data_IF_389479876914
#
_entry.id   IF_389479876914
#
_cell.length_a   1.000
_cell.length_b   1.000
_cell.length_c   1.000
_cell.angle_alpha   90.00
_cell.angle_beta   90.00
_cell.angle_gamma   90.00
#
_symmetry.space_group_name_H-M   'P 1'
#
loop_
_entity.id
_entity.type
_entity.pdbx_description
1 polymer ?
#
# COMPACT_ATOMS: atom_id res chain seq x y z
N UNK A 1 27.82 6.38 -32.14
CA UNK A 1 27.64 6.65 -30.71
C UNK A 1 27.56 5.12 -30.39
N UNK A 2 27.25 4.78 -29.24
CA UNK A 2 26.11 3.71 -28.80
C UNK A 2 24.77 4.07 -28.79
N UNK A 3 24.59 2.91 -29.67
CA UNK A 3 23.50 3.43 -30.43
C UNK A 3 22.31 2.57 -29.55
N UNK A 4 22.25 1.89 -27.97
CA UNK A 4 22.11 1.26 -27.32
C UNK A 4 21.94 1.81 -26.00
N UNK A 5 21.92 3.00 -25.67
CA UNK A 5 21.66 3.90 -24.16
C UNK A 5 20.74 4.77 -24.58
N UNK A 6 19.66 4.88 -24.14
CA UNK A 6 18.50 5.42 -24.39
C UNK A 6 18.49 6.02 -22.84
N UNK A 7 17.58 7.51 -22.78
CA UNK A 7 17.38 8.62 -21.86
C UNK A 7 16.33 8.86 -21.84
N UNK A 8 14.55 8.71 -20.99
CA UNK A 8 13.55 9.59 -21.11
C UNK A 8 13.38 10.46 -20.18
N UNK A 9 13.53 10.96 -19.74
CA UNK A 9 13.86 12.39 -19.18
C UNK A 9 14.79 13.48 -19.35
N UNK A 10 14.91 13.49 -20.53
CA UNK A 10 15.83 14.64 -21.09
C UNK A 10 14.96 15.50 -22.14
N UNK A 11 15.76 16.88 -22.30
CA UNK A 11 15.04 17.66 -23.34
C UNK A 11 14.83 17.07 -24.48
N UNK A 12 13.85 17.17 -25.44
CA UNK A 12 13.32 17.21 -26.22
C UNK A 12 12.79 15.39 -26.44
N UNK A 13 12.84 14.81 -25.28
CA UNK A 13 12.37 13.35 -25.69
C UNK A 13 10.95 13.37 -25.06
N UNK A 14 10.14 12.14 -26.01
CA UNK A 14 8.76 11.92 -25.45
C UNK A 14 8.67 10.87 -24.54
N UNK A 15 7.96 11.24 -23.36
CA UNK A 15 7.61 10.52 -22.32
C UNK A 15 6.27 9.40 -22.62
N UNK A 16 6.46 8.59 -22.92
CA UNK A 16 5.24 7.55 -23.48
C UNK A 16 4.64 6.63 -21.82
N UNK A 17 3.07 6.87 -21.95
CA UNK A 17 2.73 6.34 -20.21
C UNK A 17 3.19 4.80 -20.08
N UNK A 18 3.93 4.21 -20.63
CA UNK A 18 4.86 2.68 -20.76
C UNK A 18 5.80 3.23 -20.34
N UNK A 19 6.72 4.45 -20.22
CA UNK A 19 7.63 4.61 -19.39
C UNK A 19 7.32 5.45 -18.08
N UNK A 20 6.21 6.02 -17.92
CA UNK A 20 5.73 6.40 -16.83
C UNK A 20 5.58 5.12 -15.79
N UNK A 21 4.19 4.72 -16.45
CA UNK A 21 4.67 3.14 -15.74
C UNK A 21 5.55 2.39 -14.96
N UNK A 22 6.65 2.40 -16.05
CA UNK A 22 7.58 1.57 -15.51
C UNK A 22 8.36 2.41 -14.40
N UNK A 23 8.20 4.06 -14.14
CA UNK A 23 8.91 4.63 -13.01
C UNK A 23 8.24 4.75 -12.23
N UNK A 24 7.13 4.72 -12.16
CA UNK A 24 6.01 4.29 -11.36
C UNK A 24 6.02 3.45 -10.45
N UNK A 25 6.02 2.01 -11.59
CA UNK A 25 6.37 1.13 -10.68
C UNK A 25 7.84 0.90 -10.12
N UNK A 26 8.64 1.41 -10.15
CA UNK A 26 10.23 1.43 -9.40
C UNK A 26 9.58 2.43 -8.64
N UNK A 27 9.73 3.22 -8.00
CA UNK A 27 9.00 4.14 -7.08
C UNK A 27 8.28 3.68 -5.95
N UNK A 28 7.20 2.86 -6.62
CA UNK A 28 6.50 1.97 -5.56
C UNK A 28 6.97 0.51 -5.42
N UNK A 29 8.90 0.32 -5.84
CA UNK A 29 9.50 -0.90 -5.43
C UNK A 29 8.89 -2.48 -6.03
N UNK A 30 8.22 -2.02 -6.91
CA UNK A 30 7.49 -3.11 -8.31
C UNK A 30 6.58 -3.77 -7.55
N UNK A 31 6.06 -2.87 -6.36
CA UNK A 31 4.57 -3.61 -6.08
C UNK A 31 3.48 -3.25 -6.70
N UNK A 32 2.18 -4.05 -6.52
CA UNK A 32 0.64 -3.47 -6.69
C UNK A 32 0.39 -3.31 -5.61
N UNK A 33 -0.62 -2.42 -5.43
CA UNK A 33 -1.65 -2.33 -4.09
C UNK A 33 -2.65 -1.22 -4.33
N UNK A 34 -4.01 -1.24 -3.64
CA UNK A 34 -4.91 -0.36 -3.22
C UNK A 34 -4.22 0.71 -2.54
N UNK A 35 -4.33 1.92 -2.92
CA UNK A 35 -4.12 3.07 -2.06
C UNK A 35 -4.85 3.50 -0.98
N UNK A 36 -4.13 3.41 0.21
CA UNK A 36 -5.07 3.82 1.20
C UNK A 36 -4.83 5.09 1.79
N UNK A 37 -6.38 5.67 2.08
CA UNK A 37 -6.68 6.44 2.63
C UNK A 37 -6.63 7.55 1.70
N UNK A 38 -7.83 6.99 0.13
CA UNK A 38 -9.06 7.81 -0.78
C UNK A 38 -9.54 6.89 -0.58
N UNK A 39 -11.47 7.70 -1.10
CA UNK A 39 -12.42 7.41 -0.88
C UNK A 39 -12.88 6.37 0.31
N UNK A 40 -13.05 5.22 -0.64
CA UNK A 40 -13.97 3.86 0.11
C UNK A 40 -12.48 2.79 0.07
N UNK A 41 -11.54 3.12 -0.66
CA UNK A 41 -10.36 2.14 -0.41
C UNK A 41 -10.63 0.61 -1.59
N UNK A 42 -11.44 1.17 -2.20
CA UNK A 42 -11.73 -0.25 -2.93
C UNK A 42 -12.35 -1.34 -2.05
N UNK A 43 -13.06 -0.68 -0.62
CA UNK A 43 -13.58 -1.92 0.32
C UNK A 43 -14.58 -3.06 -0.52
N UNK A 44 -14.45 -3.79 0.08
CA UNK A 44 -15.31 -5.05 -0.38
C UNK A 44 -16.72 -4.91 0.38
N UNK A 45 -17.53 -5.48 -0.06
CA UNK A 45 -19.15 -5.59 0.43
C UNK A 45 -19.76 -6.60 -0.23
N UNK A 46 -21.20 -7.55 0.47
CA UNK A 46 -21.54 -8.40 0.06
C UNK A 46 -23.30 -8.64 0.06
N UNK A 47 -23.86 -8.52 -0.67
CA UNK A 47 -25.65 -9.26 -0.33
C UNK A 47 -26.29 -10.15 -1.70
N UNK A 48 -26.12 -11.18 -1.11
CA UNK A 48 -27.04 -12.52 -2.30
C UNK A 48 -25.51 -12.62 -2.80
N UNK A 49 -25.91 -12.68 -4.33
CA UNK A 49 -24.67 -13.27 -5.27
C UNK A 49 -24.40 -12.19 -5.71
N UNK A 50 -24.16 -10.86 -4.81
CA UNK A 50 -23.15 -9.84 -5.46
C UNK A 50 -22.19 -9.20 -4.67
N UNK A 51 -21.19 -8.95 -5.22
CA UNK A 51 -20.13 -7.91 -4.67
C UNK A 51 -20.12 -6.44 -5.17
N UNK A 52 -19.58 -6.28 -3.84
CA UNK A 52 -19.79 -4.18 -4.63
C UNK A 52 -18.40 -3.64 -4.12
N UNK A 53 -17.86 -3.22 -4.65
CA UNK A 53 -16.36 -2.80 -4.82
C UNK A 53 -16.40 -1.17 -4.03
N UNK A 54 -16.04 -0.58 -3.25
CA UNK A 54 -16.58 0.75 -2.96
C UNK A 54 -15.51 1.79 -3.94
N UNK A 55 -15.67 2.42 -3.90
CA UNK A 55 -14.91 3.52 -5.13
C UNK A 55 -13.49 3.87 -4.35
N UNK A 56 -12.17 4.05 -5.07
CA UNK A 56 -11.03 3.98 -4.81
C UNK A 56 -9.92 3.97 -5.70
N UNK A 57 -8.60 3.82 -5.11
CA UNK A 57 -7.31 3.85 -6.45
C UNK A 57 -6.58 2.58 -6.01
N UNK A 58 -6.16 1.83 -7.00
CA UNK A 58 -4.50 1.20 -6.78
C UNK A 58 -3.65 1.36 -8.08
N UNK A 59 -2.56 1.23 -7.65
CA UNK A 59 -1.48 1.39 -8.32
C UNK A 59 -1.19 -0.12 -8.89
N UNK A 60 -1.17 -0.63 -10.10
CA UNK A 60 -1.15 -1.46 -10.75
C UNK A 60 0.10 -1.68 -11.58
N UNK A 61 1.24 -2.46 -11.68
CA UNK A 61 2.49 -2.14 -12.26
C UNK A 61 3.31 -0.72 -12.84
N UNK A 62 2.91 -0.10 -11.96
CA UNK A 62 3.15 1.49 -12.49
C UNK A 62 1.52 2.13 -12.88
N UNK A 63 0.49 1.59 -13.15
CA UNK A 63 -0.61 2.66 -13.69
C UNK A 63 -1.55 2.66 -12.73
N UNK A 64 -2.01 3.73 -12.79
CA UNK A 64 -3.03 4.35 -11.96
C UNK A 64 -4.48 4.17 -12.34
N UNK A 65 -4.89 3.42 -10.89
CA UNK A 65 -6.53 2.77 -11.64
C UNK A 65 -7.25 3.90 -10.29
N UNK A 66 -8.42 4.12 -11.07
CA UNK A 66 -9.03 4.89 -10.03
C UNK A 66 -10.71 4.36 -10.84
N UNK A 67 -11.24 4.04 -9.39
CA UNK A 67 -12.80 3.26 -9.61
C UNK A 67 -13.66 4.74 -8.94
N UNK A 68 -14.51 5.75 -9.59
CA UNK A 68 -14.52 7.22 -9.62
C UNK A 68 -15.80 6.57 -8.05
N UNK A 69 -16.63 5.51 -8.62
CA UNK A 69 -18.20 5.31 -7.60
C UNK A 69 -17.91 3.66 -7.48
N UNK A 70 -19.23 3.44 -6.27
CA UNK A 70 -19.18 1.60 -6.25
C UNK A 70 -19.48 1.39 -7.40
N UNK A 71 -19.07 0.10 -7.21
CA UNK A 71 -19.70 -0.89 -8.71
C UNK A 71 -19.86 -2.26 -8.24
N UNK A 72 -20.84 -2.83 -8.24
CA UNK A 72 -21.53 -4.00 -8.12
C UNK A 72 -21.51 -5.34 -9.35
N UNK A 73 -21.28 -6.31 -8.82
CA UNK A 73 -20.68 -7.23 -9.59
C UNK A 73 -21.56 -8.56 -9.05
N UNK A 74 -22.16 -9.12 -10.65
CA UNK A 74 -23.01 -10.47 -9.95
C UNK A 74 -22.13 -11.55 -10.14
N UNK A 75 -21.89 -12.40 -9.31
CA UNK A 75 -21.08 -13.58 -9.52
C UNK A 75 -22.30 -14.82 -9.76
N UNK A 76 -21.83 -15.51 -10.49
CA UNK A 76 -22.89 -16.85 -11.20
C UNK A 76 -22.44 -17.53 -9.75
N UNK A 77 -24.02 -18.08 -9.84
CA UNK A 77 -24.65 -19.42 -8.40
C UNK A 77 -23.34 -20.36 -8.57
N UNK A 78 -23.31 -21.29 -7.16
CA UNK A 78 -22.24 -22.51 -7.26
C UNK A 78 -20.86 -21.96 -7.74
N UNK A 79 -20.36 -21.52 -7.68
CA UNK A 79 -19.19 -20.77 -8.43
C UNK A 79 -17.89 -20.51 -7.67
N UNK A 80 -16.52 -20.77 -8.44
CA UNK A 80 -15.54 -20.35 -7.61
C UNK A 80 -14.52 -19.16 -8.81
N UNK A 81 -13.91 -17.87 -8.04
CA UNK A 81 -13.15 -16.96 -8.82
C UNK A 81 -12.45 -16.08 -7.98
N UNK A 82 -12.75 -15.15 -8.63
CA UNK A 82 -12.10 -13.91 -8.17
C UNK A 82 -12.57 -12.33 -9.06
N UNK A 83 -12.93 -11.54 -7.47
CA UNK A 83 -13.34 -10.02 -8.63
C UNK A 83 -11.63 -9.79 -8.78
N UNK A 84 -11.30 -8.69 -9.84
CA UNK A 84 -10.28 -8.31 -10.47
C UNK A 84 -10.52 -6.81 -10.32
N UNK A 85 -9.35 -6.26 -10.67
CA UNK A 85 -9.24 -4.94 -11.60
C UNK A 85 -8.55 -5.79 -12.79
N UNK A 86 -8.90 -5.89 -14.13
CA UNK A 86 -7.96 -6.28 -14.78
C UNK A 86 -7.07 -5.28 -15.99
N UNK A 87 -6.31 -5.00 -16.43
CA UNK A 87 -5.26 -4.84 -17.31
C UNK A 87 -5.02 -5.60 -18.66
N UNK A 88 -5.80 -4.55 -19.69
CA UNK A 88 -5.85 -5.02 -21.09
C UNK A 88 -5.21 -4.04 -22.16
N UNK A 89 -4.19 -4.32 -22.63
CA UNK A 89 -3.30 -3.39 -22.78
C UNK A 89 -3.49 -3.46 -24.64
N UNK A 90 -4.44 -4.64 -25.00
CA UNK A 90 -5.06 -4.60 -26.40
C UNK A 90 -6.45 -4.06 -26.80
N UNK A 91 -6.86 -3.59 -25.76
CA UNK A 91 -8.06 -2.29 -25.69
C UNK A 91 -7.79 -1.19 -26.14
N UNK A 92 -8.09 -0.48 -26.49
CA UNK A 92 -8.55 1.15 -26.97
C UNK A 92 -8.84 2.28 -25.72
N UNK A 93 -7.90 2.96 -25.46
CA UNK A 93 -8.82 3.93 -24.66
C UNK A 93 -9.09 4.79 -26.11
N UNK A 94 -10.41 5.18 -25.88
CA UNK A 94 -11.49 5.85 -26.80
C UNK A 94 -11.44 7.50 -26.33
N UNK A 95 -10.70 8.53 -26.90
CA UNK A 95 -11.07 9.92 -26.84
C UNK A 95 -12.41 10.43 -27.00
N UNK A 96 -12.92 11.56 -26.41
CA UNK A 96 -14.04 12.06 -27.26
C UNK A 96 -13.26 13.30 -28.14
N UNK A 97 -13.81 13.12 -29.29
CA UNK A 97 -13.75 13.83 -30.58
C UNK A 97 -13.58 14.53 -30.83
N UNK A 98 -14.89 14.96 -30.53
CA UNK A 98 -15.65 16.08 -30.58
C UNK A 98 -15.25 17.75 -29.42
N UNK A 99 -14.43 17.48 -28.22
CA UNK A 99 -13.75 18.46 -27.76
C UNK A 99 -12.39 18.50 -27.86
N UNK A 100 -11.39 19.33 -27.79
CA UNK A 100 -10.13 19.71 -27.74
C UNK A 100 -9.23 19.19 -26.16
N UNK A 101 -8.24 18.35 -26.30
CA UNK A 101 -7.92 17.80 -25.53
C UNK A 101 -6.91 19.01 -23.95
N UNK A 102 -7.15 19.90 -24.59
CA UNK A 102 -6.67 21.31 -23.95
C UNK A 102 -7.89 22.27 -23.20
N UNK A 103 -9.03 21.50 -22.92
CA UNK A 103 -10.40 22.38 -22.23
C UNK A 103 -10.95 20.75 -21.22
N UNK A 104 -11.51 21.45 -20.52
CA UNK A 104 -12.65 20.25 -19.31
C UNK A 104 -13.49 19.86 -19.47
N UNK A 105 -13.78 20.00 -21.05
CA UNK A 105 -14.80 19.21 -21.86
C UNK A 105 -14.27 18.31 -22.11
N UNK A 106 -13.11 18.11 -22.72
CA UNK A 106 -12.53 16.63 -23.10
C UNK A 106 -12.84 15.44 -22.36
N UNK A 107 -13.37 14.56 -22.51
CA UNK A 107 -13.29 13.23 -21.82
C UNK A 107 -12.89 12.04 -22.59
N UNK A 108 -12.80 10.71 -22.02
CA UNK A 108 -12.46 9.74 -22.59
C UNK A 108 -13.05 8.48 -21.67
N UNK A 109 -12.98 7.30 -22.49
CA UNK A 109 -13.23 5.96 -22.32
C UNK A 109 -11.97 5.32 -22.48
N UNK A 110 -11.56 4.80 -21.16
CA UNK A 110 -10.72 3.76 -20.94
C UNK A 110 -11.34 2.01 -21.02
N UNK A 111 -11.05 1.56 -22.14
CA UNK A 111 -11.44 0.73 -22.11
C UNK A 111 -10.65 -1.33 -21.86
N UNK A 112 -9.42 -0.52 -21.23
CA UNK A 112 -7.88 -1.33 -20.89
C UNK A 112 -8.40 -1.43 -19.81
N UNK A 113 -8.95 -1.00 -18.74
CA UNK A 113 -9.30 -1.39 -17.46
C UNK A 113 -10.97 -1.28 -16.91
N UNK A 114 -11.00 -2.88 -16.45
CA UNK A 114 -12.33 -3.63 -16.19
C UNK A 114 -11.94 -4.23 -14.98
N UNK A 115 -13.29 -3.62 -13.95
CA UNK A 115 -13.45 -3.99 -12.83
C UNK A 115 -14.72 -5.49 -13.41
N UNK A 116 -14.05 -6.76 -12.98
CA UNK A 116 -14.99 -8.15 -13.48
C UNK A 116 -14.57 -9.04 -12.48
N UNK A 117 -15.47 -10.45 -12.51
CA UNK A 117 -14.84 -11.31 -12.20
C UNK A 117 -13.95 -12.73 -13.40
N UNK A 118 -13.47 -13.83 -12.49
CA UNK A 118 -12.37 -14.27 -13.20
C UNK A 118 -12.59 -15.22 -12.91
N UNK A 119 -12.47 -16.66 -13.34
CA UNK A 119 -12.40 -18.10 -12.69
C UNK A 119 -10.40 -18.10 -12.50
N UNK A 120 -9.93 -17.49 -13.30
CA UNK A 120 -7.99 -17.54 -12.93
C UNK A 120 -7.98 -15.97 -13.35
N UNK A 121 -6.64 -15.92 -12.56
CA UNK A 121 -5.95 -14.85 -12.13
C UNK A 121 -4.47 -15.32 -13.45
N UNK A 122 -4.27 -13.84 -14.61
CA UNK A 122 -3.45 -13.88 -15.15
C UNK A 122 -2.21 -12.59 -14.58
N UNK A 123 -1.04 -13.30 -14.77
CA UNK A 123 -0.15 -12.36 -14.09
C UNK A 123 0.77 -12.23 -15.35
N UNK A 124 0.42 -11.56 -16.27
CA UNK A 124 1.68 -10.76 -17.20
C UNK A 124 2.02 -9.93 -16.82
N UNK A 125 3.64 -9.60 -17.31
CA UNK A 125 4.41 -8.78 -17.02
C UNK A 125 3.94 -6.95 -17.96
N UNK A 126 3.11 -6.53 -17.98
CA UNK A 126 2.91 -5.49 -18.78
C UNK A 126 3.70 -4.29 -18.87
N UNK A 127 4.86 -4.59 -18.22
CA UNK A 127 5.63 -3.47 -18.17
C UNK A 127 7.46 -4.34 -19.18
N UNK A 128 7.12 -5.38 -19.79
CA UNK A 128 8.03 -6.09 -20.41
C UNK A 128 7.36 -6.73 -21.35
N UNK A 129 6.33 -6.24 -22.07
CA UNK A 129 5.65 -7.33 -23.14
C UNK A 129 4.40 -7.36 -23.22
N UNK A 130 4.05 -8.57 -22.17
CA UNK A 130 2.77 -8.20 -21.76
C UNK A 130 1.46 -7.48 -21.99
N UNK A 131 0.70 -7.86 -22.30
CA UNK A 131 -1.20 -7.26 -22.67
C UNK A 131 -1.97 -7.00 -21.69
N UNK A 132 -1.65 -8.23 -20.91
CA UNK A 132 -2.80 -8.52 -19.81
C UNK A 132 -2.79 -8.51 -18.37
N UNK A 133 -2.84 -8.09 -17.44
CA UNK A 133 -2.92 -9.17 -16.09
C UNK A 133 -3.71 -8.73 -15.25
N UNK A 134 -4.51 -9.05 -14.02
CA UNK A 134 -5.14 -8.80 -13.45
C UNK A 134 -4.90 -9.10 -11.48
N UNK A 135 -5.22 -7.43 -11.31
CA UNK A 135 -4.92 -7.53 -10.10
C UNK A 135 -6.27 -7.68 -9.03
N UNK A 136 -5.88 -9.10 -8.30
CA UNK A 136 -7.25 -9.89 -7.63
C UNK A 136 -7.72 -9.09 -6.31
N UNK A 137 -8.80 -8.55 -6.08
CA UNK A 137 -9.33 -7.57 -4.97
C UNK A 137 -9.56 -9.15 -3.69
N UNK A 138 -10.57 -9.80 -4.36
CA UNK A 138 -10.84 -10.87 -3.66
C UNK A 138 -10.68 -12.17 -4.32
N UNK A 139 -10.67 -13.18 -3.35
CA UNK A 139 -11.46 -14.77 -4.04
C UNK A 139 -12.96 -14.75 -3.52
N UNK A 140 -13.36 -15.77 -4.23
CA UNK A 140 -14.81 -15.81 -3.94
C UNK A 140 -15.16 -17.38 -4.07
N UNK A 141 -16.11 -17.91 -3.69
CA UNK A 141 -16.99 -18.99 -3.61
C UNK A 141 -18.66 -18.29 -3.37
N UNK A 142 -19.37 -19.35 -3.83
CA UNK A 142 -20.79 -18.90 -4.34
C UNK A 142 -21.52 -19.92 -4.52
N UNK A 143 -22.58 -20.48 -3.43
CA UNK A 143 -24.04 -21.15 -3.26
C UNK A 143 -24.73 -20.51 -4.34
N UNK A 144 -26.05 -21.38 -4.03
CA UNK A 144 -27.04 -21.43 -4.75
C UNK A 144 -27.74 -19.40 -4.56
N UNK A 145 -27.21 -18.92 -3.87
CA UNK A 145 -28.16 -17.67 -3.37
C UNK A 145 -27.29 -16.91 -2.79
N UNK A 146 -26.07 -17.38 -2.26
CA UNK A 146 -25.25 -16.11 -1.00
C UNK A 146 -23.73 -16.26 -2.20
N UNK A 147 -22.94 -15.25 -2.19
CA UNK A 147 -21.86 -15.40 -2.23
C UNK A 147 -20.68 -15.30 -1.12
N UNK A 148 -19.48 -15.91 -0.60
CA UNK A 148 -18.74 -15.22 0.45
C UNK A 148 -17.29 -14.96 -0.19
N UNK A 149 -16.36 -14.14 -0.07
CA UNK A 149 -15.52 -13.66 -0.22
C UNK A 149 -14.27 -13.88 0.66
N UNK A 150 -12.77 -13.61 -0.11
CA UNK A 150 -11.80 -13.98 0.97
C UNK A 150 -10.76 -12.38 0.66
N UNK A 151 -10.75 -11.45 1.21
CA UNK A 151 -10.04 -10.74 0.58
C UNK A 151 -8.39 -10.82 0.50
N UNK A 152 -8.60 -10.34 -0.86
CA UNK A 152 -6.48 -10.14 -1.29
C UNK A 152 -6.06 -9.96 -0.18
N UNK A 153 -5.48 -9.69 1.38
CA UNK A 153 -5.04 -9.14 1.99
C UNK A 153 -3.67 -8.25 1.84
N UNK A 154 -3.05 -8.82 0.88
CA UNK A 154 -1.16 -8.27 0.82
C UNK A 154 -1.33 -7.41 -0.21
N UNK A 155 -3.05 -7.24 -1.17
CA UNK A 155 -2.70 -6.15 -1.91
C UNK A 155 -3.77 -4.88 -1.58
N UNK A 156 -3.74 -4.79 -0.33
CA UNK A 156 -4.60 -3.78 0.34
C UNK A 156 -3.29 -3.34 1.37
N UNK A 157 -2.39 -4.07 2.40
CA UNK A 157 -1.76 -3.76 2.68
C UNK A 157 -0.27 -3.42 2.27
N UNK A 158 -0.38 -2.17 2.20
CA UNK A 158 0.75 -1.29 1.27
C UNK A 158 2.25 -1.06 1.58
N UNK A 159 2.86 -0.33 0.93
CA UNK A 159 4.20 -0.09 1.93
C UNK A 159 3.92 1.32 3.14
N UNK A 160 3.97 1.18 4.17
CA UNK A 160 3.68 2.23 5.33
C UNK A 160 5.30 2.49 5.87
N UNK A 161 5.02 4.17 5.59
CA UNK A 161 6.26 4.67 6.69
C UNK A 161 5.99 5.48 7.37
N UNK A 162 5.65 5.47 8.83
CA UNK A 162 5.33 6.28 10.22
C UNK A 162 6.80 7.00 10.38
N UNK A 163 7.03 8.14 10.97
CA UNK A 163 8.00 8.27 11.39
C UNK A 163 7.58 9.35 12.84
N UNK A 164 8.09 8.53 13.51
CA UNK A 164 7.71 9.58 15.32
C UNK A 164 9.06 10.13 15.65
N UNK A 165 8.47 11.76 15.36
CA UNK A 165 9.72 13.04 16.06
C UNK A 165 9.25 13.43 17.19
N UNK A 166 10.29 14.17 17.66
CA UNK A 166 9.77 15.16 18.85
C UNK A 166 8.40 15.61 18.90
N UNK A 167 8.24 16.26 17.48
CA UNK A 167 6.67 16.97 17.26
C UNK A 167 5.72 16.05 17.52
N UNK A 168 5.66 14.55 17.71
CA UNK A 168 4.58 13.51 17.94
C UNK A 168 4.89 12.78 18.66
N UNK A 169 6.08 12.84 19.62
CA UNK A 169 6.49 12.20 20.56
C UNK A 169 7.53 12.91 21.94
N UNK A 170 6.75 13.56 22.75
CA UNK A 170 7.81 14.44 23.81
C UNK A 170 9.21 13.77 23.85
N UNK A 171 8.68 12.52 24.29
CA UNK A 171 10.15 11.93 24.85
C UNK A 171 11.60 12.10 23.91
N UNK A 172 11.02 12.21 22.63
CA UNK A 172 12.15 12.61 21.55
C UNK A 172 12.48 14.22 21.63
N UNK A 173 14.14 14.46 21.76
CA UNK A 173 14.58 15.92 21.20
C UNK A 173 14.90 15.88 20.02
N UNK A 174 15.42 14.88 19.36
CA UNK A 174 16.04 15.12 18.14
C UNK A 174 15.70 13.91 17.59
N UNK A 175 15.98 13.64 16.23
CA UNK A 175 15.72 12.46 15.54
C UNK A 175 14.49 11.96 15.03
N UNK A 176 14.37 10.75 14.95
CA UNK A 176 13.09 9.94 14.49
C UNK A 176 13.04 8.52 15.09
N UNK A 177 12.11 7.61 15.58
CA UNK A 177 11.56 6.33 15.43
C UNK A 177 10.60 6.41 14.17
N UNK A 178 11.24 5.73 13.18
CA UNK A 178 10.60 5.21 11.48
C UNK A 178 10.10 3.57 11.81
N UNK A 179 9.11 3.26 11.63
CA UNK A 179 8.26 2.21 11.37
C UNK A 179 8.13 2.05 9.97
N UNK A 180 8.24 0.85 9.53
CA UNK A 180 8.43 0.80 7.79
C UNK A 180 7.40 -0.77 7.65
N UNK A 181 6.02 -0.51 7.15
CA UNK A 181 5.28 -1.56 7.22
C UNK A 181 5.82 -2.32 5.39
N UNK A 182 5.63 -3.70 5.24
CA UNK A 182 5.60 -4.21 4.18
C UNK A 182 5.10 -5.47 4.32
N UNK A 183 3.81 -5.61 3.30
CA UNK A 183 2.58 -6.48 4.29
C UNK A 183 2.33 -6.58 5.63
N UNK A 184 2.26 -7.59 6.51
CA UNK A 184 2.10 -7.64 7.99
C UNK A 184 3.60 -7.40 8.71
N UNK A 185 4.73 -7.53 7.40
CA UNK A 185 6.23 -7.29 8.61
C UNK A 185 6.42 -5.96 8.67
N UNK A 186 6.83 -5.63 9.77
CA UNK A 186 6.98 -3.98 10.10
C UNK A 186 7.98 -4.18 10.80
N UNK A 187 9.18 -3.28 10.26
CA UNK A 187 10.81 -2.94 10.66
C UNK A 187 10.38 -1.56 11.29
N UNK A 188 11.05 -1.52 12.86
CA UNK A 188 11.18 -0.38 13.77
C UNK A 188 13.00 0.28 13.37
N UNK A 189 13.14 1.08 13.00
CA UNK A 189 14.44 1.68 13.11
C UNK A 189 13.97 3.10 14.29
N UNK A 190 15.39 2.93 15.01
CA UNK A 190 15.38 3.51 16.03
C UNK A 190 17.10 4.49 15.80
N UNK A 191 16.55 5.93 15.59
CA UNK A 191 17.39 7.18 15.22
C UNK A 191 17.30 8.20 16.24
N UNK A 192 17.57 8.40 17.12
CA UNK A 192 16.78 9.38 18.31
C UNK A 192 17.81 10.14 18.87
N UNK A 193 18.15 11.31 19.67
CA UNK A 193 18.33 11.67 20.91
C UNK A 193 17.07 11.79 21.99
N UNK A 194 17.18 10.83 22.68
CA UNK A 194 16.31 11.43 24.37
C UNK A 194 16.21 12.88 24.74
N UNK A 195 14.55 13.45 25.30
CA UNK A 195 14.95 14.25 26.12
C UNK A 195 15.61 14.43 27.23
N UNK A 196 15.80 15.64 27.52
CA UNK A 196 16.72 16.33 28.66
C UNK A 196 16.88 15.38 29.90
N UNK A 197 16.12 15.26 30.97
CA UNK A 197 15.52 14.51 31.67
C UNK A 197 15.82 13.23 31.49
N UNK A 198 15.88 12.57 30.29
CA UNK A 198 16.16 10.84 29.78
C UNK A 198 14.68 10.09 30.12
N UNK A 199 14.52 8.88 30.19
CA UNK A 199 13.06 8.37 30.46
C UNK A 199 13.48 7.23 31.42
N UNK A 200 12.47 7.24 32.49
CA UNK A 200 12.63 6.45 33.76
C UNK A 200 12.15 4.56 33.08
N UNK A 201 12.96 3.54 33.88
CA UNK A 201 12.11 2.61 33.06
C UNK A 201 10.96 2.27 32.97
N UNK A 202 10.12 2.02 32.38
CA UNK A 202 8.70 1.86 31.59
C UNK A 202 7.89 2.96 31.03
N UNK A 203 8.94 3.85 31.16
CA UNK A 203 7.89 5.29 30.59
C UNK A 203 8.05 4.96 29.24
N UNK A 204 6.77 5.59 28.27
CA UNK A 204 6.66 5.60 27.15
C UNK A 204 7.39 6.31 26.31
N UNK A 205 7.72 5.89 24.71
CA UNK A 205 8.21 6.90 24.33
C UNK A 205 7.47 7.07 23.11
N UNK A 206 6.81 5.81 22.74
CA UNK A 206 5.90 5.85 21.92
C UNK A 206 4.15 5.91 22.90
N UNK A 207 3.63 7.07 22.62
CA UNK A 207 2.20 6.23 23.69
C UNK A 207 1.00 5.55 23.00
N UNK A 208 0.90 5.53 21.72
CA UNK A 208 0.22 4.96 21.06
C UNK A 208 0.46 4.89 19.26
N UNK A 209 0.79 3.49 18.73
CA UNK A 209 1.21 2.94 17.32
C UNK A 209 0.04 3.10 16.61
N UNK A 210 -0.02 3.82 15.53
CA UNK A 210 -0.83 3.74 14.86
C UNK A 210 -1.59 2.78 14.38
N UNK A 211 -2.79 2.66 13.86
CA UNK A 211 -3.91 1.80 13.99
C UNK A 211 -3.81 0.76 12.94
N UNK A 212 -3.08 1.01 11.42
CA UNK A 212 -2.63 0.37 10.53
C UNK A 212 -1.68 -0.23 10.58
N UNK A 213 -0.84 -0.12 11.81
CA UNK A 213 0.60 -0.20 12.44
C UNK A 213 0.24 -1.03 13.63
N UNK A 214 -1.32 -1.42 14.34
CA UNK A 214 -1.63 -2.66 14.94
C UNK A 214 -0.78 -3.92 15.32
N UNK A 215 -0.07 -3.71 16.41
CA UNK A 215 0.88 -5.01 16.79
C UNK A 215 0.04 -6.32 17.01
N UNK A 216 0.41 -6.89 16.25
CA UNK A 216 -0.24 -8.48 16.42
C UNK A 216 0.99 -9.63 17.04
N UNK A 217 1.89 -9.73 17.03
CA UNK A 217 2.81 -9.86 17.52
C UNK A 217 4.34 -9.15 17.57
N UNK A 218 5.30 -9.16 18.79
CA UNK A 218 6.09 -8.67 18.68
C UNK A 218 7.51 -8.99 19.58
N UNK A 219 8.77 -8.94 18.80
CA UNK A 219 10.18 -9.25 19.54
C UNK A 219 11.00 -7.92 20.01
N UNK A 220 11.99 -7.82 20.85
CA UNK A 220 12.34 -7.01 21.83
C UNK A 220 13.24 -6.08 20.75
N UNK A 221 13.10 -4.74 20.98
CA UNK A 221 14.30 -3.99 20.12
C UNK A 221 15.37 -3.86 21.02
N UNK A 222 16.53 -4.10 20.29
CA UNK A 222 18.18 -4.14 20.91
C UNK A 222 18.39 -2.67 20.47
N UNK A 223 18.64 -1.56 21.32
CA UNK A 223 19.35 -0.32 21.67
C UNK A 223 20.98 -0.63 21.37
N UNK A 224 21.99 -0.16 20.83
CA UNK A 224 23.07 -0.38 21.16
C UNK A 224 23.78 0.09 22.83
N UNK A 225 24.34 -0.78 23.25
CA UNK A 225 24.74 -0.38 24.70
C UNK A 225 23.43 -1.01 25.66
N UNK A 226 23.39 -2.11 25.94
CA UNK A 226 22.37 -2.80 27.23
C UNK A 226 20.98 -2.28 27.67
N UNK A 227 20.08 -1.40 26.51
CA UNK A 227 18.72 -1.04 26.24
C UNK A 227 18.05 -1.49 25.67
N UNK A 228 17.08 -2.28 26.19
CA UNK A 228 15.85 -2.41 25.27
C UNK A 228 14.77 -1.99 25.66
N UNK A 229 13.88 -1.57 24.14
CA UNK A 229 12.62 -1.60 24.31
C UNK A 229 11.86 -2.75 23.76
N UNK A 230 10.60 -2.06 24.64
CA UNK A 230 9.51 -3.15 24.53
C UNK A 230 8.27 -2.76 24.05
N UNK A 231 8.10 -3.48 22.56
CA UNK A 231 6.86 -2.91 21.85
C UNK A 231 5.87 -3.88 22.32
N UNK A 232 4.90 -3.44 23.23
CA UNK A 232 3.60 -3.99 23.40
C UNK A 232 2.39 -3.92 22.59
N UNK A 233 2.12 -4.81 22.77
CA UNK A 233 0.46 -5.28 21.88
C UNK A 233 -0.68 -5.00 22.52
N UNK A 234 -0.52 -5.28 23.44
CA UNK A 234 -1.98 -5.06 24.33
C UNK A 234 -2.00 -3.17 24.39
N UNK A 235 -0.78 -2.68 24.83
CA UNK A 235 -1.08 -1.13 25.27
C UNK A 235 -0.69 -0.13 23.57
N UNK A 236 -0.75 -1.27 22.68
CA UNK A 236 0.01 -0.41 21.53
C UNK A 236 0.85 0.44 21.95
N UNK A 237 2.14 0.60 22.05
CA UNK A 237 2.54 1.06 23.07
C UNK A 237 4.77 0.85 22.64
N UNK A 238 5.45 2.07 22.70
CA UNK A 238 7.00 1.79 22.94
C UNK A 238 7.49 1.82 24.39
N UNK A 239 7.88 1.22 25.50
CA UNK A 239 8.74 1.98 26.34
C UNK A 239 9.68 1.62 26.54
N UNK A 240 10.88 1.92 27.44
CA UNK A 240 11.37 1.57 28.11
C UNK A 240 11.70 0.39 28.84
N UNK A 241 12.68 -0.90 29.23
CA UNK A 241 12.91 -1.38 29.61
C UNK A 241 13.90 -1.38 30.87
N UNK A 242 14.63 -0.84 30.33
CA UNK A 242 15.48 0.00 31.43
C UNK A 242 16.03 1.48 32.01
N UNK A 243 15.40 2.01 31.62
CA UNK A 243 15.43 3.76 31.41
C UNK A 243 16.14 4.15 30.33
N UNK A 244 16.35 5.70 29.61
CA UNK A 244 17.09 5.86 28.58
C UNK A 244 17.39 7.33 29.47
N UNK A 245 19.04 7.42 29.44
CA UNK A 245 20.00 8.37 29.99
C UNK A 245 19.28 9.84 28.95
N UNK A 246 19.62 10.79 29.53
CA UNK A 246 19.11 12.43 28.85
C UNK A 246 20.25 12.82 27.49
N UNK A 247 19.67 13.17 27.03
CA UNK A 247 20.29 14.17 25.86
C UNK A 247 20.99 13.43 25.06
N UNK A 248 21.17 11.79 25.15
CA UNK A 248 21.59 10.56 24.78
C UNK A 248 21.32 10.15 23.25
N UNK A 249 22.09 10.01 22.03
CA UNK A 249 21.85 9.46 21.37
C UNK A 249 21.54 7.87 20.86
N UNK A 250 20.29 7.44 20.89
CA UNK A 250 20.10 5.75 20.69
C UNK A 250 19.92 5.42 18.85
N UNK A 251 20.81 4.17 18.97
CA UNK A 251 20.29 3.81 17.32
C UNK A 251 19.59 2.00 17.96
N UNK A 252 19.11 1.74 16.78
CA UNK A 252 18.53 0.50 17.13
C UNK A 252 17.79 0.37 15.99
N UNK A 253 17.48 -1.73 15.65
CA UNK A 253 16.54 -1.88 14.77
C UNK A 253 15.19 -2.86 15.71
N UNK A 254 14.27 -3.40 15.46
CA UNK A 254 13.20 -3.84 15.57
C UNK A 254 12.29 -4.82 15.14
N UNK A 255 11.86 -5.78 14.99
CA UNK A 255 10.85 -6.26 14.35
C UNK A 255 9.76 -6.78 14.69
N UNK A 256 8.31 -6.58 14.06
CA UNK A 256 7.43 -7.23 14.83
C UNK A 256 5.85 -7.68 13.24
N UNK A 257 5.18 -8.19 13.49
CA UNK A 257 3.66 -8.83 12.57
C UNK A 257 2.93 -7.43 13.11
N UNK A 258 2.42 -6.79 12.12
CA UNK A 258 1.29 -6.44 12.26
C UNK A 258 -0.51 -7.08 12.09
N UNK A 259 -1.33 -6.53 12.43
CA UNK A 259 -2.80 -7.11 11.95
C UNK A 259 -3.15 -6.90 10.77
#
# INVERSE_FOLDING_TARGET
MADNVDGFQFDNVKVSAANDAKLYHTLAQRRNYVIKGYEQELRLSKSGLKITVGAGCALVQGRFIYLKEAQTITVPANSSGYIVLRIDLTQEVVPDLENDPATDLYTWTNNQVSLEWVTSLVNGNLNQGDKVYTFSLCSFNSNGSNVNYELNESNYKGYVIVDRTKNTDPALKAGQIRFIRTGDFVLVHCSFQTKDAGLKAKENIISKVPENLAIDFSSHISLTGTGELLVDAQTQAVSTVWGLKGNTYYLGTGIYLAK
#
